data_IF_752569654601
#
_entry.id   IF_752569654601
#
_cell.length_a   1.000
_cell.length_b   1.000
_cell.length_c   1.000
_cell.angle_alpha   90.00
_cell.angle_beta   90.00
_cell.angle_gamma   90.00
#
_symmetry.space_group_name_H-M   'P 1'
#
loop_
_entity.id
_entity.type
_entity.pdbx_description
1 polymer ?
#
# COMPACT_ATOMS: atom_id res chain seq x y z
N UNK A 1 22.68 46.29 8.22
CA UNK A 1 20.92 46.13 8.25
C UNK A 1 20.99 44.94 7.21
N UNK A 2 21.57 44.03 6.54
CA UNK A 2 21.48 43.56 5.41
C UNK A 2 21.53 41.61 5.78
N UNK A 3 21.24 41.82 7.34
CA UNK A 3 21.93 39.91 8.02
C UNK A 3 20.40 39.29 8.38
N UNK A 4 19.36 40.33 8.74
CA UNK A 4 18.19 40.24 9.42
C UNK A 4 17.34 39.20 8.49
N UNK A 5 17.40 39.55 7.02
CA UNK A 5 16.41 39.36 5.91
C UNK A 5 16.78 37.59 5.21
N UNK A 6 18.00 37.07 5.76
CA UNK A 6 18.16 35.77 4.92
C UNK A 6 17.53 34.59 6.30
N UNK A 7 17.14 35.15 7.79
CA UNK A 7 17.35 34.15 8.72
C UNK A 7 15.53 34.18 8.73
N UNK A 8 15.00 35.47 8.06
CA UNK A 8 13.41 35.54 8.45
C UNK A 8 12.99 34.51 6.53
N UNK A 9 13.74 34.65 5.39
CA UNK A 9 13.15 33.70 4.68
C UNK A 9 13.52 32.42 4.83
N UNK A 10 14.79 32.09 5.47
CA UNK A 10 14.56 30.46 5.66
C UNK A 10 13.82 30.10 6.71
N UNK A 11 13.72 30.89 8.01
CA UNK A 11 12.51 30.59 8.82
C UNK A 11 10.91 30.15 7.84
N UNK A 12 10.52 30.95 7.09
CA UNK A 12 9.37 30.96 6.68
C UNK A 12 8.89 29.50 5.12
N UNK A 13 10.08 29.09 4.68
CA UNK A 13 10.46 27.70 3.91
C UNK A 13 10.30 26.64 4.81
N UNK A 14 10.77 26.61 5.90
CA UNK A 14 10.62 25.66 6.64
C UNK A 14 9.18 25.29 7.16
N UNK A 15 8.22 26.37 7.57
CA UNK A 15 6.97 26.52 7.83
C UNK A 15 6.29 26.37 7.04
N UNK A 16 6.31 26.88 5.47
CA UNK A 16 5.62 25.63 4.14
C UNK A 16 6.10 24.49 4.29
N UNK A 17 6.82 23.80 4.31
CA UNK A 17 7.25 21.96 4.55
C UNK A 17 6.75 21.73 4.90
N UNK A 18 6.54 21.93 6.44
CA UNK A 18 5.49 21.22 7.22
C UNK A 18 4.35 21.20 7.14
N UNK A 19 3.41 22.33 6.41
CA UNK A 19 2.24 22.23 5.82
C UNK A 19 1.77 21.25 4.96
N UNK A 20 2.96 21.07 3.95
CA UNK A 20 2.92 20.06 2.97
C UNK A 20 2.59 19.11 3.74
N UNK A 21 3.77 18.35 4.19
CA UNK A 21 3.98 17.08 4.18
C UNK A 21 2.89 16.68 5.39
N UNK A 22 2.07 17.37 6.56
CA UNK A 22 0.76 17.65 7.13
C UNK A 22 -0.42 17.16 6.16
N UNK A 23 -0.56 17.86 4.87
CA UNK A 23 -1.72 17.74 3.97
C UNK A 23 -1.65 16.54 3.74
N UNK A 24 -0.37 15.64 2.92
CA UNK A 24 -0.24 15.07 2.61
C UNK A 24 -0.36 13.29 3.05
N UNK A 25 -0.02 13.53 4.25
CA UNK A 25 -0.25 12.39 5.00
C UNK A 25 -1.51 12.56 5.37
N UNK A 26 -2.44 13.30 5.60
CA UNK A 26 -4.42 13.92 6.12
C UNK A 26 -4.83 13.29 4.64
N UNK A 27 -4.55 13.53 3.46
CA UNK A 27 -5.38 13.13 2.18
C UNK A 27 -4.98 11.56 2.24
N UNK A 28 -3.63 11.08 2.48
CA UNK A 28 -3.36 9.86 2.15
C UNK A 28 -4.33 8.77 3.56
N UNK A 29 -4.20 9.38 4.17
CA UNK A 29 -5.12 8.90 5.77
C UNK A 29 -6.46 8.71 4.94
N UNK A 30 -7.07 9.88 4.87
CA UNK A 30 -8.51 10.05 4.27
C UNK A 30 -8.80 8.90 3.03
N UNK A 31 -7.77 8.99 1.95
CA UNK A 31 -7.73 7.83 0.61
C UNK A 31 -7.60 6.28 1.09
N UNK A 32 -6.75 6.03 2.08
CA UNK A 32 -6.77 4.57 2.70
C UNK A 32 -8.39 4.41 3.10
N UNK A 33 -8.86 5.14 3.79
CA UNK A 33 -9.82 4.85 4.83
C UNK A 33 -11.37 5.11 3.80
N UNK A 34 -11.01 5.54 2.40
CA UNK A 34 -12.04 5.84 1.65
C UNK A 34 -12.20 4.05 0.62
N UNK A 35 -10.60 3.88 0.46
CA UNK A 35 -10.15 2.40 0.09
C UNK A 35 -11.06 1.34 0.78
N UNK A 36 -10.38 1.05 2.06
CA UNK A 36 -11.20 0.42 2.87
C UNK A 36 -12.81 0.19 3.20
N UNK A 37 -13.51 1.58 3.15
CA UNK A 37 -14.64 1.43 2.56
C UNK A 37 -15.71 1.07 1.55
N UNK A 38 -14.56 0.78 0.77
CA UNK A 38 -15.35 0.61 -0.94
C UNK A 38 -15.29 1.82 -1.69
N UNK A 39 -14.96 2.90 -1.02
CA UNK A 39 -15.29 4.49 -2.14
C UNK A 39 -13.84 4.53 -2.98
N UNK A 40 -13.93 4.20 -4.44
CA UNK A 40 -12.87 4.02 -4.54
C UNK A 40 -12.91 5.74 -5.60
N UNK A 41 -13.57 6.38 -6.02
CA UNK A 41 -13.48 7.24 -6.51
C UNK A 41 -13.24 8.51 -5.42
N UNK A 42 -13.82 8.36 -4.42
CA UNK A 42 -13.30 9.36 -3.63
C UNK A 42 -11.52 9.25 -3.17
N UNK A 43 -11.07 7.80 -2.87
CA UNK A 43 -10.11 7.51 -2.64
C UNK A 43 -9.40 8.06 -3.86
N UNK A 44 -9.59 7.85 -4.86
CA UNK A 44 -9.07 8.56 -6.14
C UNK A 44 -8.62 10.09 -5.77
N UNK A 45 -9.35 10.44 -5.60
CA UNK A 45 -9.36 12.31 -4.69
C UNK A 45 -8.38 12.36 -4.00
N UNK A 46 -8.41 12.10 -3.15
CA UNK A 46 -7.56 12.22 -2.07
C UNK A 46 -5.85 12.14 -2.67
N UNK A 47 -6.00 10.64 -3.58
CA UNK A 47 -4.39 10.49 -3.86
C UNK A 47 -3.83 11.47 -4.63
N UNK A 48 -4.77 11.91 -5.80
CA UNK A 48 -4.49 12.58 -6.64
C UNK A 48 -3.94 14.56 -6.15
N UNK A 49 -5.22 14.44 -4.86
CA UNK A 49 -4.64 16.20 -4.28
C UNK A 49 -2.92 15.57 -3.30
N UNK A 50 -3.11 14.25 -3.17
CA UNK A 50 -1.49 14.30 -1.82
C UNK A 50 -0.46 14.19 -3.23
N UNK A 51 -0.75 13.69 -4.32
CA UNK A 51 0.55 14.08 -5.78
C UNK A 51 0.70 15.26 -5.70
N UNK A 52 -0.31 15.78 -5.78
CA UNK A 52 0.15 17.65 -6.35
C UNK A 52 0.86 17.98 -5.45
N UNK A 53 0.83 17.97 -4.07
CA UNK A 53 1.83 18.28 -2.74
C UNK A 53 3.12 17.87 -2.82
N UNK A 54 3.09 16.38 -3.08
CA UNK A 54 4.33 15.64 -2.91
C UNK A 54 4.50 14.17 -3.50
N UNK A 55 4.63 14.15 -4.55
CA UNK A 55 4.55 12.74 -5.20
C UNK A 55 5.25 11.81 -4.69
N UNK A 56 6.76 12.19 -4.06
CA UNK A 56 7.89 11.24 -3.67
C UNK A 56 7.10 11.04 -2.09
N UNK A 57 6.30 11.47 -1.26
CA UNK A 57 6.40 11.45 0.43
C UNK A 57 5.95 10.02 0.37
N UNK A 58 6.27 8.75 1.43
CA UNK A 58 5.99 8.02 1.82
C UNK A 58 4.90 7.68 3.20
N UNK A 59 4.07 6.96 2.89
CA UNK A 59 3.02 6.87 4.37
C UNK A 59 3.35 5.38 5.02
N UNK A 60 2.84 5.25 6.24
CA UNK A 60 3.48 3.87 6.95
C UNK A 60 4.93 3.88 7.59
N UNK A 61 5.00 2.53 8.52
CA UNK A 61 5.93 2.24 9.04
C UNK A 61 6.36 0.85 8.87
N UNK A 62 5.24 0.07 8.90
CA UNK A 62 5.63 -1.21 8.66
C UNK A 62 5.28 -1.57 7.62
N UNK A 63 3.89 -1.32 6.49
CA UNK A 63 3.66 -1.27 5.76
C UNK A 63 3.94 0.08 4.84
N UNK A 64 5.25 0.42 4.27
CA UNK A 64 5.49 1.79 3.74
C UNK A 64 4.95 1.58 2.16
N UNK A 65 4.12 2.60 2.02
CA UNK A 65 3.83 2.49 0.76
C UNK A 65 3.91 4.65 -0.13
N UNK A 66 4.26 4.61 -1.43
CA UNK A 66 4.52 6.05 -1.86
C UNK A 66 3.35 6.31 -2.16
N UNK A 67 2.96 7.60 -2.49
CA UNK A 67 1.95 8.28 -3.16
C UNK A 67 1.52 7.56 -4.24
N UNK A 68 2.23 7.62 -4.92
CA UNK A 68 2.02 6.71 -6.83
C UNK A 68 1.32 4.93 -6.59
N UNK A 69 1.63 4.96 -5.78
CA UNK A 69 1.65 3.79 -4.81
C UNK A 69 0.09 3.66 -5.03
N UNK A 70 -0.53 4.28 -3.92
CA UNK A 70 -1.88 4.39 -3.62
C UNK A 70 -2.77 5.30 -4.92
N UNK A 71 -1.96 6.26 -5.39
CA UNK A 71 -2.44 6.78 -6.64
C UNK A 71 -3.33 5.73 -7.72
N UNK A 72 -1.80 4.94 -8.40
CA UNK A 72 -1.82 3.85 -9.21
C UNK A 72 -2.88 2.66 -8.84
N UNK A 73 -3.30 2.41 -7.62
CA UNK A 73 -4.25 1.39 -6.90
C UNK A 73 -5.39 1.81 -7.14
N UNK A 74 -5.71 3.18 -6.88
CA UNK A 74 -7.31 4.00 -6.56
C UNK A 74 -7.40 3.91 -8.25
N UNK A 75 -6.90 4.26 -9.37
CA UNK A 75 -6.76 3.91 -10.73
C UNK A 75 -6.97 2.64 -11.15
N UNK A 76 -6.62 1.73 -10.49
CA UNK A 76 -6.88 0.54 -11.14
C UNK A 76 -8.35 -0.01 -10.62
N UNK A 77 -8.81 0.57 -9.21
CA UNK A 77 -10.10 -0.12 -8.52
C UNK A 77 -11.29 0.46 -9.52
N UNK A 78 -11.10 2.03 -10.26
CA UNK A 78 -11.86 2.98 -11.18
C UNK A 78 -12.19 2.82 -12.41
N UNK A 79 -11.38 1.13 -12.81
CA UNK A 79 -11.01 1.08 -14.35
C UNK A 79 -10.14 1.68 -14.72
N UNK A 80 -9.46 2.53 -14.97
CA UNK A 80 -8.74 3.67 -15.67
C UNK A 80 -7.04 3.04 -15.35
N UNK A 81 -6.95 2.00 -16.41
CA UNK A 81 -6.22 0.90 -16.43
C UNK A 81 -4.78 1.14 -17.23
N UNK A 82 -5.38 2.40 -17.67
CA UNK A 82 -3.98 3.11 -18.92
C UNK A 82 -3.35 3.76 -18.13
N UNK A 83 -3.88 4.19 -17.35
CA UNK A 83 -3.14 5.37 -16.53
C UNK A 83 -2.65 4.33 -15.22
N UNK A 84 -3.53 3.80 -14.39
CA UNK A 84 -2.92 2.98 -13.09
C UNK A 84 -1.38 2.12 -13.72
N UNK A 85 -1.34 2.02 -14.88
CA UNK A 85 -0.27 0.82 -15.27
C UNK A 85 1.20 1.90 -15.18
N UNK A 86 0.88 3.03 -16.15
CA UNK A 86 1.85 4.28 -15.98
C UNK A 86 2.39 4.67 -14.59
N UNK A 87 1.60 4.97 -13.52
CA UNK A 87 1.58 5.42 -12.57
C UNK A 87 2.73 4.67 -11.38
N UNK A 88 2.16 3.47 -11.44
CA UNK A 88 2.46 1.81 -11.02
C UNK A 88 3.90 1.73 -11.38
N UNK A 89 4.21 1.64 -12.64
CA UNK A 89 5.79 1.45 -13.27
C UNK A 89 6.26 2.83 -12.58
N UNK A 90 5.65 3.84 -12.59
CA UNK A 90 6.95 5.01 -11.94
C UNK A 90 6.85 4.67 -10.33
N UNK A 91 5.97 4.42 -10.13
CA UNK A 91 6.13 4.33 -8.60
C UNK A 91 6.71 3.51 -8.38
N UNK A 92 7.06 2.04 -8.52
CA UNK A 92 8.29 0.87 -8.79
C UNK A 92 10.10 1.07 -9.39
N UNK A 93 9.66 2.73 -9.97
CA UNK A 93 11.15 3.12 -10.18
C UNK A 93 11.50 4.09 -9.30
N UNK A 94 10.83 4.12 -8.59
CA UNK A 94 10.89 5.21 -7.56
C UNK A 94 11.24 4.05 -5.97
N UNK A 95 10.59 3.01 -6.13
CA UNK A 95 10.66 2.22 -4.70
C UNK A 95 10.46 0.39 -5.08
N UNK A 96 11.31 -0.14 -6.05
CA UNK A 96 11.32 -1.19 -6.31
C UNK A 96 10.80 -2.72 -5.51
N UNK A 97 10.76 -2.00 -3.97
CA UNK A 97 10.86 -2.72 -3.06
C UNK A 97 8.70 -2.63 -2.32
N UNK A 98 8.10 -1.81 -3.30
CA UNK A 98 6.75 -1.78 -3.13
C UNK A 98 5.95 -3.15 -3.61
N UNK A 99 5.23 -3.71 -3.11
CA UNK A 99 5.24 -5.06 -3.14
C UNK A 99 3.61 -4.73 -3.66
N UNK A 100 2.80 -3.67 -2.70
CA UNK A 100 1.03 -3.71 -3.08
C UNK A 100 1.40 -2.79 -4.52
N UNK A 101 2.62 -1.96 -4.99
CA UNK A 101 2.59 -1.31 -6.25
C UNK A 101 2.83 -2.87 -6.98
N UNK A 102 3.66 -3.12 -6.78
CA UNK A 102 4.03 -4.69 -7.89
C UNK A 102 2.62 -5.36 -8.10
N UNK A 103 2.34 -5.96 -7.16
CA UNK A 103 0.82 -6.50 -7.05
C UNK A 103 -0.31 -5.63 -8.18
N UNK A 104 -0.36 -4.63 -7.88
CA UNK A 104 -1.40 -3.84 -8.58
C UNK A 104 -0.98 -3.60 -10.04
N UNK A 105 0.29 -3.39 -10.08
CA UNK A 105 0.97 -3.60 -11.59
C UNK A 105 0.53 -4.80 -12.39
N UNK A 106 0.64 -6.08 -11.87
CA UNK A 106 0.22 -7.29 -12.21
C UNK A 106 -1.21 -7.63 -12.76
N UNK A 107 -1.88 -7.18 -11.67
CA UNK A 107 -3.32 -7.16 -11.87
C UNK A 107 -4.01 -6.30 -12.72
N UNK A 108 -2.98 -5.18 -13.08
CA UNK A 108 -3.20 -3.85 -13.76
C UNK A 108 -3.38 -4.10 -15.64
N UNK A 109 -2.17 -5.52 -15.40
CA UNK A 109 -1.79 -6.34 -17.02
C UNK A 109 -2.67 -7.21 -16.90
N UNK A 110 -3.05 -7.88 -16.52
CA UNK A 110 -4.41 -8.78 -16.68
C UNK A 110 -5.41 -8.51 -16.71
N UNK A 111 -5.77 -7.34 -16.13
CA UNK A 111 -7.20 -6.29 -16.70
C UNK A 111 -6.92 -6.41 -18.32
N UNK A 112 -5.76 -5.72 -18.79
CA UNK A 112 -5.59 -5.41 -19.87
C UNK A 112 -5.16 -6.55 -21.03
N UNK A 113 -5.30 -7.62 -20.46
CA UNK A 113 -4.95 -8.98 -21.19
C UNK A 113 -3.74 -9.44 -21.59
N UNK A 114 -2.83 -8.99 -20.84
CA UNK A 114 -1.01 -8.97 -20.90
C UNK A 114 -1.05 -9.97 -20.10
N UNK A 115 -1.54 -11.03 -20.21
CA UNK A 115 -1.56 -12.08 -18.85
C UNK A 115 0.00 -12.55 -18.55
N UNK A 116 0.65 -12.68 -19.68
CA UNK A 116 1.66 -13.60 -19.52
C UNK A 116 3.65 -12.37 -18.96
N UNK A 117 3.06 -11.08 -18.91
CA UNK A 117 3.42 -10.23 -18.65
C UNK A 117 2.93 -10.09 -16.78
N UNK A 118 2.01 -10.25 -16.72
CA UNK A 118 0.79 -10.06 -15.65
C UNK A 118 1.52 -11.08 -14.24
N UNK A 119 2.25 -12.44 -14.76
CA UNK A 119 2.67 -13.54 -13.34
C UNK A 119 3.88 -12.55 -13.26
N UNK A 120 4.72 -12.58 -13.19
CA UNK A 120 5.93 -12.36 -12.59
C UNK A 120 5.61 -10.91 -11.47
N UNK A 121 4.75 -10.07 -11.83
CA UNK A 121 4.43 -8.73 -11.35
C UNK A 121 3.64 -9.29 -10.01
N UNK A 122 2.02 -10.11 -10.34
CA UNK A 122 1.29 -10.33 -9.12
C UNK A 122 2.07 -11.62 -8.38
N UNK A 123 2.89 -12.86 -9.02
CA UNK A 123 3.59 -13.60 -7.94
C UNK A 123 4.93 -12.94 -6.94
N UNK A 124 5.57 -11.81 -7.78
CA UNK A 124 6.53 -11.17 -6.79
C UNK A 124 5.73 -9.79 -5.94
N UNK A 125 4.43 -9.47 -6.24
CA UNK A 125 4.28 -8.76 -5.23
C UNK A 125 3.36 -9.15 -4.09
N UNK A 126 3.00 -10.82 -4.91
CA UNK A 126 2.34 -11.87 -3.60
C UNK A 126 3.67 -12.20 -2.41
N UNK A 127 4.61 -12.65 -3.50
CA UNK A 127 5.86 -13.16 -2.56
C UNK A 127 6.50 -11.81 -1.44
N UNK A 128 6.34 -11.16 -1.80
CA UNK A 128 7.02 -9.59 -0.90
C UNK A 128 6.03 -9.26 0.14
N UNK A 129 4.68 -9.28 0.01
CA UNK A 129 3.83 -9.55 1.26
C UNK A 129 3.85 -10.56 2.23
N UNK A 130 4.23 -11.51 1.24
CA UNK A 130 4.42 -12.92 2.26
C UNK A 130 5.87 -12.63 3.19
N UNK A 131 6.46 -12.60 2.32
CA UNK A 131 8.23 -12.23 3.37
C UNK A 131 7.87 -10.93 4.28
N UNK A 132 7.38 -9.73 4.15
CA UNK A 132 6.92 -9.10 4.62
C UNK A 132 6.30 -9.38 5.88
N UNK A 133 5.36 -9.99 6.11
CA UNK A 133 4.44 -10.47 7.04
C UNK A 133 5.28 -11.64 7.98
N UNK A 134 6.19 -12.52 7.11
CA UNK A 134 7.32 -13.75 8.00
C UNK A 134 7.83 -12.34 8.95
N UNK A 135 8.45 -11.45 8.27
CA UNK A 135 9.48 -10.51 8.83
C UNK A 135 8.63 -10.20 9.96
N UNK A 136 7.93 -9.32 9.96
CA UNK A 136 7.49 -8.67 11.44
C UNK A 136 6.58 -9.97 12.08
N UNK A 137 6.21 -11.15 11.95
CA UNK A 137 5.65 -11.88 12.91
C UNK A 137 7.05 -12.78 13.73
N UNK A 138 7.70 -12.72 13.01
CA UNK A 138 8.79 -13.63 13.66
C UNK A 138 9.79 -13.03 14.36
N UNK A 139 10.07 -11.48 13.68
CA UNK A 139 11.11 -10.35 14.49
C UNK A 139 10.58 -10.06 15.64
N UNK A 140 9.47 -9.84 15.53
CA UNK A 140 8.27 -8.65 16.85
C UNK A 140 7.60 -9.60 17.49
N UNK A 141 7.98 -11.66 17.33
CA UNK A 141 6.85 -12.68 17.91
C UNK A 141 6.11 -12.13 19.34
N UNK A 142 7.36 -11.58 20.19
CA UNK A 142 6.85 -11.25 21.52
C UNK A 142 6.28 -9.80 21.87
N UNK A 143 5.57 -9.39 21.18
CA UNK A 143 5.56 -7.77 20.79
C UNK A 143 4.30 -7.91 20.33
N UNK A 144 4.84 -6.82 18.95
CA UNK A 144 3.03 -6.45 18.19
C UNK A 144 3.38 -7.30 16.63
N UNK A 145 4.39 -7.85 16.73
CA UNK A 145 4.30 -8.86 15.42
C UNK A 145 3.22 -9.95 15.30
N UNK A 146 3.08 -10.46 17.02
CA UNK A 146 1.78 -11.41 17.12
C UNK A 146 0.09 -11.26 16.41
N UNK A 147 0.32 -9.64 16.52
CA UNK A 147 -1.34 -9.43 16.14
C UNK A 147 -1.34 -9.14 14.68
N UNK A 148 -0.19 -9.46 13.77
CA UNK A 148 -0.30 -9.55 12.40
C UNK A 148 -0.22 -10.29 12.11
N UNK A 149 -1.20 -10.81 10.73
CA UNK A 149 -1.87 -12.24 10.38
C UNK A 149 -1.89 -12.70 11.13
N UNK A 150 -2.46 -13.16 12.41
CA UNK A 150 -3.03 -14.24 13.06
C UNK A 150 -3.42 -15.33 13.01
N UNK A 151 -4.34 -15.20 12.01
CA UNK A 151 -4.99 -16.62 11.52
C UNK A 151 -4.01 -17.20 10.25
N UNK A 152 -3.19 -16.13 9.68
CA UNK A 152 -2.41 -16.97 8.78
C UNK A 152 -2.85 -16.79 7.77
N UNK A 153 -4.66 -15.72 7.63
CA UNK A 153 -5.71 -15.51 5.88
C UNK A 153 -4.51 -15.02 5.31
N UNK A 154 -3.72 -13.88 5.48
CA UNK A 154 -3.23 -13.64 4.00
C UNK A 154 -2.21 -14.89 3.72
N UNK A 155 -0.98 -14.65 4.38
CA UNK A 155 -0.17 -15.88 3.98
C UNK A 155 -0.90 -16.86 3.35
N UNK A 156 -1.64 -17.60 4.30
CA UNK A 156 -2.01 -18.83 3.16
C UNK A 156 -3.24 -18.40 2.16
N UNK A 157 -3.71 -17.41 2.21
CA UNK A 157 -4.66 -17.23 0.72
C UNK A 157 -3.10 -17.31 -0.29
N UNK A 158 -2.14 -16.08 -0.20
CA UNK A 158 -0.48 -16.10 -1.33
C UNK A 158 -0.30 -17.48 -1.34
N UNK A 159 0.20 -18.13 -0.68
CA UNK A 159 0.68 -19.79 -0.27
C UNK A 159 -0.41 -20.48 -1.81
N UNK A 160 -1.77 -20.52 -1.72
CA UNK A 160 -2.62 -20.80 -2.41
C UNK A 160 -2.37 -20.30 -4.12
N UNK A 161 -2.81 -18.99 -4.21
CA UNK A 161 -2.25 -18.79 -5.36
C UNK A 161 -1.08 -18.92 -6.01
N UNK A 162 -0.12 -18.73 -5.25
CA UNK A 162 1.16 -19.21 -6.44
C UNK A 162 1.36 -20.39 -6.24
N UNK A 163 0.69 -21.42 -5.89
CA UNK A 163 0.76 -22.91 -6.13
C UNK A 163 0.08 -22.78 -7.11
N UNK A 164 -0.95 -22.09 -7.64
CA UNK A 164 -2.03 -22.35 -8.95
C UNK A 164 -1.34 -21.83 -9.65
N UNK A 165 -0.90 -20.45 -9.88
CA UNK A 165 -0.14 -19.73 -10.32
C UNK A 165 1.62 -20.78 -10.89
N UNK A 166 2.27 -21.67 -9.80
CA UNK A 166 3.16 -22.60 -10.73
C UNK A 166 2.63 -23.89 -11.44
N UNK A 167 1.06 -23.89 -10.86
CA UNK A 167 0.91 -25.07 -11.66
C UNK A 167 0.20 -24.76 -13.37
N UNK A 168 0.21 -23.91 -13.70
CA UNK A 168 0.07 -23.41 -15.09
C UNK A 168 -2.11 -23.32 -15.42
N UNK A 169 -2.16 -23.83 -14.62
CA UNK A 169 -4.22 -23.50 -14.22
C UNK A 169 -4.70 -22.74 -13.46
N UNK A 170 -4.39 -21.56 -14.71
CA UNK A 170 -4.88 -19.87 -14.02
C UNK A 170 -6.34 -19.84 -14.50
N UNK A 171 -7.02 -19.62 -13.28
CA UNK A 171 -8.37 -19.15 -13.39
C UNK A 171 -8.39 -17.40 -13.44
N UNK A 172 -8.10 -16.67 -14.08
CA UNK A 172 -7.15 -15.37 -14.33
C UNK A 172 -8.81 -14.54 -13.45
N UNK A 173 -9.87 -14.43 -13.53
CA UNK A 173 -11.20 -13.99 -12.64
C UNK A 173 -10.86 -14.41 -11.07
N UNK A 174 -10.41 -15.59 -10.99
CA UNK A 174 -10.09 -16.02 -9.42
C UNK A 174 -9.17 -14.85 -9.06
N UNK A 175 -7.84 -15.27 -9.99
CA UNK A 175 -6.48 -14.46 -9.44
C UNK A 175 -6.85 -13.27 -9.10
N UNK A 176 -7.19 -12.20 -9.97
CA UNK A 176 -7.27 -10.84 -9.67
C UNK A 176 -8.28 -10.72 -8.76
N UNK A 177 -9.18 -11.79 -7.99
CA UNK A 177 -9.90 -11.16 -7.17
C UNK A 177 -9.27 -11.73 -6.37
N UNK A 178 -8.69 -12.29 -5.51
CA UNK A 178 -7.82 -13.00 -4.39
C UNK A 178 -6.84 -11.98 -4.81
N UNK A 179 -5.94 -12.02 -5.79
CA UNK A 179 -4.94 -10.92 -5.50
C UNK A 179 -5.12 -8.83 -4.70
N UNK A 180 -7.06 -8.65 -5.48
CA UNK A 180 -7.35 -7.85 -4.73
C UNK A 180 -8.09 -7.57 -3.43
N UNK A 181 -8.21 -8.96 -3.47
CA UNK A 181 -8.50 -9.17 -1.70
C UNK A 181 -7.07 -9.64 -0.89
N UNK A 182 -6.39 -10.19 -1.35
CA UNK A 182 -4.96 -9.79 -0.64
C UNK A 182 -4.33 -8.87 -0.36
N UNK A 183 -4.50 -7.70 -1.49
CA UNK A 183 -3.78 -6.50 -1.05
C UNK A 183 -4.67 -5.38 0.09
N UNK A 184 -6.14 -5.90 -0.11
CA UNK A 184 -6.80 -5.01 0.67
C UNK A 184 -6.86 -5.45 2.29
N UNK A 185 -7.01 -6.67 2.75
CA UNK A 185 -6.43 -7.64 3.69
C UNK A 185 -5.51 -6.56 4.36
N UNK A 186 -4.13 -7.37 3.60
CA UNK A 186 -2.64 -6.17 3.91
C UNK A 186 -2.51 -5.02 4.28
N UNK A 187 -3.48 -3.74 3.61
CA UNK A 187 -3.81 -2.35 3.87
C UNK A 187 -4.49 -2.33 5.36
N UNK A 188 -5.37 -3.38 5.21
CA UNK A 188 -6.24 -2.96 6.87
C UNK A 188 -5.39 -3.75 7.85
N UNK A 189 -4.19 -4.71 8.15
CA UNK A 189 -3.49 -5.27 8.82
C UNK A 189 -2.41 -4.24 9.85
N UNK A 190 -2.17 -3.27 9.54
CA UNK A 190 -1.50 -2.34 10.39
C UNK A 190 -2.62 -1.72 11.45
N UNK A 191 -3.81 -1.51 11.17
CA UNK A 191 -4.62 -1.10 12.01
C UNK A 191 -5.59 -1.93 12.89
N UNK A 192 -5.30 -2.65 12.43
CA UNK A 192 -6.28 -4.11 12.90
C UNK A 192 -5.34 -4.72 14.11
N UNK A 193 -4.30 -5.19 13.73
CA UNK A 193 -3.17 -5.27 14.57
C UNK A 193 -2.66 -4.15 16.13
N UNK A 194 -2.99 -2.96 15.77
CA UNK A 194 -2.92 -1.94 16.29
C UNK A 194 -3.91 -2.09 17.22
N UNK A 195 -5.62 -2.44 16.82
CA UNK A 195 -6.99 -2.52 17.70
C UNK A 195 -6.66 -3.66 18.60
N UNK A 196 -5.98 -4.92 18.12
CA UNK A 196 -6.05 -6.09 18.73
C UNK A 196 -5.35 -6.07 20.05
N UNK A 197 -3.56 -4.96 19.95
CA UNK A 197 -2.65 -5.37 20.79
C UNK A 197 -3.63 -4.08 21.84
N UNK A 198 -4.17 -3.27 21.58
CA UNK A 198 -5.16 -2.34 22.80
C UNK A 198 -6.11 -3.12 23.18
N UNK A 199 -6.85 -4.09 22.90
CA UNK A 199 -7.74 -4.57 23.44
C UNK A 199 -7.16 -5.86 24.65
N UNK A 200 -6.16 -6.66 24.15
CA UNK A 200 -5.16 -7.19 25.20
C UNK A 200 -4.63 -6.59 26.39
N UNK A 201 -4.14 -5.39 25.76
CA UNK A 201 -3.71 -4.35 26.80
C UNK A 201 -4.51 -3.80 27.87
N UNK A 202 -5.94 -4.01 27.26
CA UNK A 202 -7.03 -3.30 28.38
C UNK A 202 -7.30 -4.62 29.64
N UNK A 203 -7.38 -5.52 28.74
CA UNK A 203 -7.84 -7.00 29.57
C UNK A 203 -6.69 -7.26 30.43
N UNK A 204 -5.47 -6.83 30.01
CA UNK A 204 -4.71 -7.25 31.19
C UNK A 204 -4.16 -5.88 32.41
N UNK A 205 -5.33 -5.01 32.15
CA UNK A 205 -4.83 -3.77 33.09
C UNK A 205 -5.87 -3.68 34.48
N UNK A 206 -7.67 -4.87 33.98
CA UNK A 206 -8.87 -5.15 34.81
C UNK A 206 -8.01 -6.43 35.62
#
# INVERSE_FOLDING_TARGET
>A
MRRINFLAWSLLSIWLSACASFQVAGDIAHGRQALIAGNNQAALGYFQAAEQVDPAYVYGTELRQGVLSYLGRAQYLTGNYAQARSTLETALSQNQSDNIARLYLGLTLARQGETQKALPDIDGGMKGIYDLLNYITDTFRFGYGEYWDPGRDIRSAIEKNRAVMASGKIDWPTLIADGESIALKTEREPDEARQNRRRQQSLLAD
#
